data_IF_983837362836
#
_entry.id   IF_983837362836
#
_cell.length_a   1.000
_cell.length_b   1.000
_cell.length_c   1.000
_cell.angle_alpha   90.00
_cell.angle_beta   90.00
_cell.angle_gamma   90.00
#
_symmetry.space_group_name_H-M   'P 1'
#
loop_
_entity.id
_entity.type
_entity.pdbx_description
1 polymer ?
#
# COMPACT_ATOMS: atom_id res chain seq x y z
N UNK A 1 14.08 4.30 -1.34
CA UNK A 1 12.53 4.03 -2.26
C UNK A 1 11.31 4.51 -1.00
N UNK A 2 10.70 5.48 -1.20
CA UNK A 2 9.68 5.92 -0.56
C UNK A 2 8.37 5.29 0.26
N UNK A 3 9.01 4.07 0.49
CA UNK A 3 7.50 3.30 1.20
C UNK A 3 6.61 3.77 1.51
N UNK A 4 6.82 5.15 3.04
CA UNK A 4 5.60 6.01 3.35
C UNK A 4 4.43 6.42 2.56
N UNK A 5 5.24 7.21 1.34
CA UNK A 5 4.12 7.18 0.24
C UNK A 5 3.41 6.52 -0.29
N UNK A 6 3.76 5.22 -0.70
CA UNK A 6 3.20 4.65 -1.47
C UNK A 6 1.74 3.42 -0.52
N UNK A 7 2.22 3.41 1.17
CA UNK A 7 1.12 3.58 2.28
C UNK A 7 0.28 4.73 2.00
N UNK A 8 0.43 5.71 2.09
CA UNK A 8 -0.18 6.62 2.17
C UNK A 8 -1.09 7.19 0.93
N UNK A 9 -0.27 6.60 -0.52
CA UNK A 9 -1.46 6.16 -1.51
C UNK A 9 -2.29 5.33 -1.73
N UNK A 10 -2.29 4.80 -1.20
CA UNK A 10 -3.31 3.11 -1.13
C UNK A 10 -3.77 3.92 0.10
N UNK A 11 -3.50 4.45 0.69
CA UNK A 11 -4.84 4.93 2.07
C UNK A 11 -5.81 5.83 1.44
N UNK A 12 -5.21 6.84 0.83
CA UNK A 12 -5.94 7.92 0.31
C UNK A 12 -6.85 7.11 -0.55
N UNK A 13 -7.03 5.75 -1.19
CA UNK A 13 -7.88 5.16 -1.96
C UNK A 13 -8.81 4.27 -1.22
N UNK A 14 -8.73 4.67 0.34
CA UNK A 14 -10.13 3.89 0.74
C UNK A 14 -9.36 3.18 1.43
N UNK A 15 -8.32 2.42 1.64
CA UNK A 15 -7.78 1.09 2.02
C UNK A 15 -7.17 0.76 3.82
N UNK A 16 -7.57 0.37 4.10
CA UNK A 16 -7.31 0.53 5.95
C UNK A 16 -5.96 0.06 6.20
N UNK A 17 -4.69 0.35 7.31
CA UNK A 17 -3.92 -0.28 7.48
C UNK A 17 -3.94 -2.01 7.72
N UNK A 18 -4.96 -1.93 8.53
CA UNK A 18 -5.29 -4.12 8.20
C UNK A 18 -5.91 -4.64 7.38
N UNK A 19 -6.13 -3.77 6.16
CA UNK A 19 -6.30 -4.54 5.01
C UNK A 19 -5.58 -4.25 3.73
N UNK A 20 -4.59 -3.80 4.00
CA UNK A 20 -3.06 -3.79 3.29
C UNK A 20 -2.31 -4.56 4.57
N UNK A 21 -2.25 -5.00 5.16
CA UNK A 21 -1.20 -5.82 6.11
C UNK A 21 -2.20 -7.46 5.64
N UNK A 22 -2.82 -7.44 5.67
CA UNK A 22 -4.05 -8.48 4.89
C UNK A 22 -2.87 -9.20 3.49
N UNK A 23 -3.00 -7.74 2.26
CA UNK A 23 -2.89 -8.00 1.50
C UNK A 23 -1.36 -8.74 1.06
N UNK A 24 -0.66 -7.97 2.49
CA UNK A 24 1.17 -7.95 1.98
C UNK A 24 1.56 -9.39 2.84
N UNK A 25 0.55 -10.45 3.25
CA UNK A 25 0.88 -11.61 3.59
C UNK A 25 0.43 -11.66 4.99
N UNK A 26 -0.66 -10.93 5.69
CA UNK A 26 -0.85 -10.99 6.89
C UNK A 26 -0.02 -10.44 7.80
N UNK A 27 0.07 -9.34 7.24
CA UNK A 27 1.33 -8.46 8.60
C UNK A 27 0.36 -7.71 9.33
N UNK A 28 0.80 -7.61 10.43
CA UNK A 28 -0.16 -6.99 11.54
C UNK A 28 -0.38 -5.57 11.24
N UNK A 29 -1.32 -4.73 11.96
CA UNK A 29 -1.50 -3.17 11.34
C UNK A 29 -0.29 -2.73 12.10
N UNK A 30 -0.23 -3.20 13.07
CA UNK A 30 0.88 -1.89 13.46
C UNK A 30 2.18 -2.10 12.68
N UNK A 31 2.76 -2.82 11.98
CA UNK A 31 3.51 -2.88 10.98
C UNK A 31 3.71 -2.01 9.87
N UNK A 32 2.45 -1.79 9.39
CA UNK A 32 1.41 -1.09 8.41
C UNK A 32 2.15 0.57 8.83
N UNK A 33 1.41 0.74 10.03
CA UNK A 33 1.53 1.60 10.94
C UNK A 33 2.69 2.40 10.55
N UNK A 34 4.09 1.29 11.23
CA UNK A 34 5.53 1.65 11.08
C UNK A 34 6.13 1.96 10.59
N UNK A 35 5.39 1.59 9.03
CA UNK A 35 6.18 2.21 7.56
C UNK A 35 5.50 3.41 6.86
N UNK A 36 4.25 3.62 7.65
CA UNK A 36 3.86 5.09 7.50
C UNK A 36 4.48 5.86 8.24
N UNK A 37 4.65 5.85 8.97
CA UNK A 37 5.68 6.66 10.25
C UNK A 37 7.14 7.02 9.41
N UNK A 38 7.57 6.11 8.49
CA UNK A 38 8.92 5.71 7.92
C UNK A 38 10.05 5.42 9.28
N UNK A 39 9.47 4.47 9.84
CA UNK A 39 10.24 4.15 11.03
C UNK A 39 11.22 2.76 10.10
N UNK A 40 10.85 2.37 9.09
CA UNK A 40 11.37 1.45 8.33
C UNK A 40 12.33 2.29 7.34
N UNK A 41 13.35 2.29 7.32
CA UNK A 41 14.15 2.65 6.10
C UNK A 41 14.69 2.12 5.34
N UNK A 42 14.50 0.28 5.48
CA UNK A 42 14.88 -0.42 4.40
C UNK A 42 13.54 -1.57 4.56
N UNK A 43 12.80 -2.38 3.64
CA UNK A 43 11.88 -3.41 4.00
C UNK A 43 12.70 -4.65 3.40
N UNK A 44 12.48 -5.69 4.08
CA UNK A 44 13.31 -6.89 3.43
C UNK A 44 12.53 -7.08 1.69
N UNK A 45 13.58 -7.25 0.95
CA UNK A 45 13.15 -7.43 -0.63
C UNK A 45 11.78 -8.31 -0.68
N UNK A 46 11.18 -9.28 -0.56
CA UNK A 46 10.16 -9.79 -0.81
C UNK A 46 8.48 -8.73 -0.17
N UNK A 47 9.10 -8.01 1.14
CA UNK A 47 7.55 -6.93 1.66
C UNK A 47 7.83 -5.65 0.69
N UNK A 48 9.37 -5.68 0.37
CA UNK A 48 9.58 -4.18 -1.07
C UNK A 48 8.59 -4.20 -2.03
N UNK A 49 8.77 -5.49 -2.91
CA UNK A 49 8.07 -6.10 -3.95
C UNK A 49 6.81 -6.50 -3.96
N UNK A 50 6.13 -7.23 -2.56
CA UNK A 50 5.00 -7.24 -2.64
C UNK A 50 4.14 -5.77 -2.37
N UNK A 51 4.42 -4.68 -1.49
CA UNK A 51 4.26 -3.30 -1.93
C UNK A 51 3.56 -2.69 -2.88
N UNK A 52 5.05 -3.00 -3.44
CA UNK A 52 4.99 -2.34 -4.87
C UNK A 52 3.87 -2.80 -6.09
N UNK A 53 3.45 -3.88 -6.00
CA UNK A 53 2.36 -4.52 -6.27
C UNK A 53 1.33 -4.57 -6.22
N UNK A 54 0.80 -4.47 -4.47
CA UNK A 54 -0.05 -4.03 -3.93
C UNK A 54 -0.45 -2.47 -4.61
N UNK A 55 0.36 -1.28 -4.34
CA UNK A 55 0.79 -0.39 -4.47
C UNK A 55 0.03 -0.08 -6.04
N UNK A 56 0.84 -1.04 -7.08
CA UNK A 56 0.38 -0.98 -8.94
C UNK A 56 -1.02 -1.51 -8.82
N UNK A 57 -1.51 -2.85 -8.54
CA UNK A 57 -2.68 -3.05 -8.44
C UNK A 57 -3.92 -1.61 -7.87
N UNK A 58 -3.85 -1.14 -6.54
CA UNK A 58 -4.37 -0.32 -6.19
C UNK A 58 -5.04 1.19 -7.24
N UNK A 59 -4.01 1.49 -7.76
CA UNK A 59 -3.76 2.51 -8.38
C UNK A 59 -4.67 2.23 -10.03
N UNK A 60 -4.13 0.70 -10.54
CA UNK A 60 -4.50 0.29 -11.57
C UNK A 60 -5.86 0.06 -11.98
N UNK A 61 -6.52 -0.19 -10.23
CA UNK A 61 -7.79 -0.22 -9.92
C UNK A 61 -8.70 0.92 -10.01
N UNK A 62 -8.93 1.45 -10.86
CA UNK A 62 -9.56 2.94 -11.29
C UNK A 62 -10.97 2.26 -11.77
N UNK A 63 -11.76 2.36 -11.24
CA UNK A 63 -12.98 2.49 -11.80
C UNK A 63 -12.94 3.13 -13.03
N UNK A 64 -12.98 3.01 -14.20
CA UNK A 64 -12.83 3.93 -15.39
C UNK A 64 -14.32 4.56 -15.33
N UNK A 65 -14.56 5.52 -15.06
CA UNK A 65 -15.14 6.74 -14.75
C UNK A 65 -15.75 6.24 -16.54
N UNK A 66 -16.87 6.09 -16.83
CA UNK A 66 -17.53 5.83 -18.32
C UNK A 66 -17.16 7.67 -18.33
N UNK A 67 -16.18 7.45 -19.93
CA UNK A 67 -16.56 9.01 -20.36
C UNK A 67 -17.61 9.31 -21.26
N UNK A 68 -18.14 10.05 -20.22
CA UNK A 68 -19.52 10.87 -20.34
C UNK A 68 -19.69 12.08 -21.13
N UNK A 69 -20.18 11.73 -22.63
CA UNK A 69 -20.58 12.84 -23.44
C UNK A 69 -19.82 13.75 -24.12
#
# INVERSE_FOLDING_TARGET
MNWTSLIADIQARGWSQARIGKALGDKPQSWVADIARGRYRDLKWQDGQNLIGLHKQVMTDQPQEPAHA
#
